data_IF_816222527012
#
_entry.id   IF_816222527012
#
_cell.length_a   1.000
_cell.length_b   1.000
_cell.length_c   1.000
_cell.angle_alpha   90.00
_cell.angle_beta   90.00
_cell.angle_gamma   90.00
#
_symmetry.space_group_name_H-M   'P 1'
#
loop_
_entity.id
_entity.type
_entity.pdbx_description
1 polymer ?
#
# COMPACT_ATOMS: atom_id res chain seq x y z
N UNK A 1 20.28 -78.19 30.07
CA UNK A 1 19.49 -78.78 30.94
C UNK A 1 18.33 -78.71 29.96
N UNK A 2 17.85 -79.92 29.36
CA UNK A 2 16.64 -80.25 28.86
C UNK A 2 15.49 -79.46 27.98
N UNK A 3 15.50 -78.83 26.80
CA UNK A 3 14.39 -79.89 26.08
C UNK A 3 12.63 -79.73 26.52
N UNK A 4 12.20 -78.60 25.46
CA UNK A 4 11.33 -79.49 24.75
C UNK A 4 10.53 -78.67 23.61
N UNK A 5 10.82 -78.85 22.48
CA UNK A 5 10.03 -78.81 21.23
C UNK A 5 8.42 -79.21 21.16
N UNK A 6 7.43 -79.04 21.04
CA UNK A 6 5.94 -79.65 20.41
C UNK A 6 5.77 -79.49 19.17
N UNK A 7 5.87 -79.32 18.28
CA UNK A 7 5.41 -79.70 16.59
C UNK A 7 3.95 -79.86 16.87
N UNK A 8 3.19 -80.13 16.30
CA UNK A 8 2.17 -81.15 15.96
C UNK A 8 1.49 -80.47 14.57
N UNK A 9 1.70 -80.55 13.39
CA UNK A 9 1.11 -80.03 12.15
C UNK A 9 -0.15 -81.13 11.85
N UNK A 10 -1.41 -80.51 11.36
CA UNK A 10 -2.22 -81.15 10.28
C UNK A 10 -2.48 -80.49 9.34
N UNK A 11 -1.79 -81.44 8.19
CA UNK A 11 -2.17 -80.55 6.84
C UNK A 11 -2.98 -80.65 5.95
N UNK A 12 -3.60 -79.92 4.99
CA UNK A 12 -4.26 -80.20 4.01
C UNK A 12 -5.54 -80.14 4.06
N UNK A 13 -6.35 -79.14 3.31
CA UNK A 13 -6.86 -78.94 2.36
C UNK A 13 -7.51 -77.64 2.04
N UNK A 14 -7.76 -76.95 0.91
CA UNK A 14 -7.41 -76.95 -0.74
C UNK A 14 -7.86 -75.54 -1.07
N UNK A 15 -6.99 -75.67 -2.02
CA UNK A 15 -6.44 -75.17 -3.63
C UNK A 15 -7.46 -74.65 -3.94
N UNK A 16 -8.10 -72.97 -3.80
CA UNK A 16 -8.55 -72.26 -5.01
C UNK A 16 -8.49 -70.57 -4.76
N UNK A 17 -7.80 -69.86 -5.07
CA UNK A 17 -7.22 -69.27 -6.63
C UNK A 17 -6.35 -68.11 -6.65
N UNK A 18 -5.56 -68.35 -6.91
CA UNK A 18 -5.01 -66.81 -7.54
C UNK A 18 -4.72 -66.88 -8.60
N UNK A 19 -4.82 -65.61 -9.36
CA UNK A 19 -3.35 -65.30 -9.84
C UNK A 19 -3.75 -63.72 -10.09
N UNK A 20 -2.82 -62.83 -10.44
CA UNK A 20 -1.40 -63.21 -10.52
C UNK A 20 -0.95 -61.67 -10.69
N UNK A 21 0.37 -61.51 -10.32
CA UNK A 21 1.88 -60.87 -10.70
C UNK A 21 1.61 -59.56 -11.17
N UNK A 22 2.33 -58.69 -9.85
CA UNK A 22 3.50 -57.90 -10.59
C UNK A 22 4.30 -56.86 -9.31
N UNK A 23 5.61 -57.10 -9.45
CA UNK A 23 6.84 -56.26 -9.40
C UNK A 23 6.59 -55.09 -8.26
N UNK A 24 6.84 -54.77 -7.03
CA UNK A 24 8.32 -53.90 -6.32
C UNK A 24 8.17 -52.29 -7.15
N UNK A 25 8.47 -51.50 -6.16
CA UNK A 25 8.34 -51.03 -5.51
C UNK A 25 7.96 -49.23 -4.76
N UNK A 26 8.27 -49.47 -3.69
CA UNK A 26 8.31 -47.60 -3.37
C UNK A 26 7.19 -46.67 -3.96
N UNK A 27 5.75 -47.03 -2.65
CA UNK A 27 5.49 -45.70 -1.94
C UNK A 27 4.87 -45.57 -0.77
N UNK A 28 5.75 -45.12 0.15
CA UNK A 28 5.25 -44.61 1.47
C UNK A 28 5.33 -43.03 1.43
N UNK A 29 4.52 -42.33 1.24
CA UNK A 29 4.17 -40.99 1.67
C UNK A 29 4.65 -39.90 1.89
N UNK A 30 4.75 -38.98 0.26
CA UNK A 30 5.26 -37.78 1.13
C UNK A 30 4.46 -36.73 -0.09
N UNK A 31 3.41 -37.00 -0.43
CA UNK A 31 2.49 -36.39 -0.68
C UNK A 31 1.79 -35.48 -0.19
N UNK A 32 2.08 -33.91 0.60
CA UNK A 32 1.71 -33.00 0.84
C UNK A 32 0.54 -32.99 0.43
N UNK A 33 -0.86 -33.01 0.31
CA UNK A 33 -1.65 -32.38 -0.35
C UNK A 33 -1.74 -31.21 0.24
N UNK A 34 -1.37 -30.36 0.04
CA UNK A 34 -2.23 -28.40 0.38
C UNK A 34 -3.04 -27.71 -1.08
N UNK A 35 -4.00 -28.49 -1.42
CA UNK A 35 -4.83 -27.74 -2.29
C UNK A 35 -5.90 -26.63 -1.61
N UNK A 36 -5.03 -26.30 -0.72
CA UNK A 36 -5.75 -24.78 -0.26
C UNK A 36 -5.02 -23.24 -0.33
N UNK A 37 -3.73 -23.87 -0.37
CA UNK A 37 -3.01 -22.62 -0.25
C UNK A 37 -3.11 -21.38 -1.62
N UNK A 38 -3.48 -22.02 -2.65
CA UNK A 38 -3.86 -21.21 -3.97
C UNK A 38 -5.21 -20.92 -3.56
N UNK A 39 -6.01 -21.15 -3.39
CA UNK A 39 -7.40 -20.88 -2.90
C UNK A 39 -7.55 -19.68 -1.91
N UNK A 40 -6.36 -19.98 -0.94
CA UNK A 40 -6.36 -18.44 0.00
C UNK A 40 -5.75 -16.98 -0.53
N UNK A 41 -4.34 -17.74 -1.09
CA UNK A 41 -3.93 -16.68 -1.92
C UNK A 41 -5.42 -15.66 -3.01
N UNK A 42 -6.22 -16.28 -3.85
CA UNK A 42 -7.04 -15.98 -4.50
C UNK A 42 -7.68 -15.27 -4.08
N UNK A 43 -8.37 -15.50 -2.45
CA UNK A 43 -9.20 -14.56 -1.63
C UNK A 43 -8.52 -13.84 -1.37
N UNK A 44 -7.47 -13.67 -0.62
CA UNK A 44 -6.32 -12.85 -0.14
C UNK A 44 -6.38 -11.51 -1.06
N UNK A 45 -6.04 -11.91 -2.93
CA UNK A 45 -5.79 -10.92 -3.63
C UNK A 45 -7.03 -10.55 -4.16
N UNK A 46 -8.46 -11.24 -3.72
CA UNK A 46 -9.44 -10.76 -3.95
C UNK A 46 -9.77 -9.52 -3.19
N UNK A 47 -9.70 -10.22 -1.64
CA UNK A 47 -10.40 -9.43 -1.25
C UNK A 47 -9.29 -7.76 -0.84
N UNK A 48 -7.97 -7.73 -1.34
CA UNK A 48 -6.87 -6.77 -1.38
C UNK A 48 -7.90 -5.70 -2.30
N UNK A 49 -8.26 -6.50 -3.79
CA UNK A 49 -8.84 -5.60 -4.67
C UNK A 49 -9.87 -5.10 -4.27
N UNK A 50 -10.63 -5.41 -3.57
CA UNK A 50 -12.06 -5.10 -3.27
C UNK A 50 -11.48 -3.99 -2.56
N UNK A 51 -11.02 -4.29 -1.45
CA UNK A 51 -10.15 -3.25 -0.54
C UNK A 51 -10.12 -2.07 -1.47
N UNK A 52 -8.96 -2.49 -2.36
CA UNK A 52 -8.24 -0.92 -3.07
C UNK A 52 -9.54 -0.57 -3.95
N UNK A 53 -10.77 -1.25 -4.54
CA UNK A 53 -11.59 -0.46 -4.92
C UNK A 53 -12.75 0.72 -4.34
N UNK A 54 -12.76 -0.36 -3.13
CA UNK A 54 -13.88 0.54 -2.21
C UNK A 54 -12.69 1.80 -1.79
N UNK A 55 -11.70 2.13 -1.47
CA UNK A 55 -10.63 3.70 -1.16
C UNK A 55 -10.63 4.03 -2.43
N UNK A 56 -10.80 3.63 -3.66
CA UNK A 56 -10.64 4.11 -5.08
C UNK A 56 -12.42 4.71 -5.30
N UNK A 57 -13.48 4.53 -4.50
CA UNK A 57 -14.88 4.63 -4.67
C UNK A 57 -15.37 5.68 -3.81
N UNK A 58 -14.66 5.50 -2.50
CA UNK A 58 -14.30 6.20 -1.43
C UNK A 58 -13.41 7.58 -1.60
N UNK A 59 -12.62 7.82 -2.43
CA UNK A 59 -12.12 8.90 -2.99
C UNK A 59 -12.79 9.55 -4.35
N UNK A 60 -13.33 8.53 -5.12
CA UNK A 60 -14.32 8.81 -5.80
C UNK A 60 -15.61 9.75 -5.47
N UNK A 61 -16.03 9.47 -4.77
CA UNK A 61 -17.22 9.82 -4.12
C UNK A 61 -17.29 11.12 -3.59
N UNK A 62 -16.08 11.07 -2.83
CA UNK A 62 -15.50 12.30 -1.51
C UNK A 62 -14.81 13.30 -2.49
N UNK A 63 -14.07 13.09 -3.99
CA UNK A 63 -13.98 13.85 -4.62
C UNK A 63 -15.28 14.56 -5.31
N UNK A 64 -16.44 13.68 -5.33
CA UNK A 64 -17.50 14.49 -5.87
C UNK A 64 -18.39 15.58 -4.89
N UNK A 65 -18.57 15.34 -4.00
CA UNK A 65 -18.81 15.99 -2.96
C UNK A 65 -18.14 17.21 -2.16
N UNK A 66 -17.82 18.47 -2.95
CA UNK A 66 -17.48 19.38 -2.46
C UNK A 66 -16.22 19.95 -2.74
N UNK A 67 -15.85 20.31 -4.02
CA UNK A 67 -14.82 21.15 -4.54
C UNK A 67 -15.53 22.13 -5.30
N UNK A 68 -15.33 23.00 -4.61
CA UNK A 68 -16.28 24.20 -4.88
C UNK A 68 -15.20 24.90 -6.70
N UNK A 69 -16.00 25.38 -7.67
CA UNK A 69 -15.46 25.75 -8.56
C UNK A 69 -14.19 26.54 -8.55
N UNK A 70 -14.36 27.41 -7.55
CA UNK A 70 -13.02 27.83 -7.29
C UNK A 70 -12.10 27.47 -7.15
N UNK A 71 -11.92 25.59 -6.36
CA UNK A 71 -10.50 24.86 -6.63
C UNK A 71 -10.33 24.32 -7.62
N UNK A 72 -11.38 24.27 -8.95
CA UNK A 72 -11.26 23.56 -10.22
C UNK A 72 -10.05 24.48 -10.69
N UNK A 73 -10.34 26.03 -10.50
CA UNK A 73 -9.79 26.91 -11.18
C UNK A 73 -8.16 27.23 -10.72
N UNK A 74 -8.61 27.05 -9.61
CA UNK A 74 -6.96 27.36 -9.20
C UNK A 74 -6.58 25.78 -8.88
N UNK A 75 -6.32 25.11 -9.17
CA UNK A 75 -5.77 23.40 -9.58
C UNK A 75 -5.02 23.76 -10.95
N UNK A 76 -6.31 24.49 -11.86
CA UNK A 76 -5.96 25.32 -13.31
C UNK A 76 -4.56 25.97 -13.55
N UNK A 77 -4.65 26.87 -12.60
CA UNK A 77 -3.52 27.95 -12.61
C UNK A 77 -2.33 27.55 -12.44
N UNK A 78 -1.67 26.59 -11.40
CA UNK A 78 -0.67 26.01 -10.97
C UNK A 78 -0.36 25.13 -12.68
N UNK A 79 -1.13 24.02 -13.38
CA UNK A 79 -1.15 23.50 -14.48
C UNK A 79 -0.29 23.85 -15.63
N UNK A 80 -0.39 25.21 -15.92
CA UNK A 80 0.28 26.36 -16.90
C UNK A 80 1.52 27.15 -16.15
N UNK A 81 1.84 26.79 -14.94
CA UNK A 81 3.08 27.56 -14.28
C UNK A 81 4.79 26.20 -14.31
N UNK A 82 5.27 27.11 -15.46
CA UNK A 82 6.56 25.26 -15.78
C UNK A 82 7.97 25.85 -14.74
N UNK A 83 7.72 27.28 -14.18
CA UNK A 83 9.02 26.98 -12.89
C UNK A 83 8.19 27.58 -11.93
N UNK A 84 9.24 26.72 -10.29
CA UNK A 84 9.04 26.78 -9.31
C UNK A 84 9.00 28.28 -8.99
N UNK A 85 9.76 29.60 -9.61
CA UNK A 85 9.54 30.72 -9.63
C UNK A 85 8.28 31.36 -9.43
N UNK A 86 7.81 31.01 -10.71
CA UNK A 86 6.33 31.70 -11.03
C UNK A 86 5.29 30.85 -10.06
N UNK A 87 5.69 30.14 -9.57
CA UNK A 87 4.73 29.32 -8.44
C UNK A 87 4.90 29.78 -6.96
N UNK A 88 6.10 29.86 -6.53
CA UNK A 88 6.45 30.83 -5.53
C UNK A 88 6.14 32.63 -5.40
N UNK A 89 6.53 33.00 -6.67
CA UNK A 89 6.49 34.33 -6.67
C UNK A 89 4.46 34.58 -6.38
N UNK A 90 3.78 33.75 -7.40
CA UNK A 90 2.15 33.77 -7.24
C UNK A 90 1.85 33.80 -6.01
N UNK A 91 2.50 32.50 -5.19
CA UNK A 91 2.36 32.31 -3.56
C UNK A 91 2.59 33.43 -2.65
N UNK A 92 3.52 34.40 -3.26
CA UNK A 92 3.87 35.28 -2.46
C UNK A 92 3.18 36.54 -2.62
N UNK A 93 2.52 36.85 -3.66
CA UNK A 93 1.38 37.87 -4.40
C UNK A 93 0.17 37.51 -3.98
N UNK A 94 -0.09 36.31 -3.94
CA UNK A 94 -1.57 36.19 -3.57
C UNK A 94 -1.80 36.68 -1.92
N UNK A 95 -2.92 37.45 -1.83
CA UNK A 95 -3.87 37.42 -0.37
C UNK A 95 -4.72 36.07 -0.14
N UNK A 96 -4.89 35.32 -0.83
CA UNK A 96 -5.25 33.74 -0.53
C UNK A 96 -4.89 33.26 1.03
N UNK A 97 -5.67 33.37 1.88
CA UNK A 97 -5.32 32.25 2.82
C UNK A 97 -6.04 30.87 2.57
N UNK A 98 -6.69 30.62 1.56
CA UNK A 98 -6.68 29.23 1.15
C UNK A 98 -5.89 28.12 1.10
N UNK A 99 -5.91 27.48 1.91
CA UNK A 99 -4.64 26.10 2.05
C UNK A 99 -4.82 25.41 0.39
N UNK A 100 -5.86 25.08 -0.52
CA UNK A 100 -6.29 24.29 -1.36
C UNK A 100 -5.15 24.64 -2.41
N UNK A 101 -5.36 25.96 -2.49
CA UNK A 101 -4.16 26.90 -3.64
C UNK A 101 -2.97 26.36 -3.33
N UNK A 102 -2.23 26.69 -1.68
CA UNK A 102 -0.81 25.91 -0.95
C UNK A 102 -0.46 24.78 -1.61
N UNK A 103 -1.60 23.79 -1.17
CA UNK A 103 -1.52 22.39 -1.85
C UNK A 103 -1.48 21.81 -3.14
N UNK A 104 -2.33 22.62 -4.10
CA UNK A 104 -1.60 22.37 -5.51
C UNK A 104 -0.58 23.19 -5.99
N UNK A 105 0.26 24.21 -5.42
CA UNK A 105 1.47 24.41 -5.72
C UNK A 105 2.68 23.28 -5.10
N UNK A 106 2.14 22.89 -3.98
CA UNK A 106 3.10 21.45 -3.48
C UNK A 106 3.34 20.62 -4.48
N UNK A 107 1.87 20.47 -5.03
CA UNK A 107 1.73 19.13 -6.22
C UNK A 107 2.73 19.64 -6.95
N UNK A 108 2.66 20.90 -7.72
CA UNK A 108 3.02 20.90 -9.10
C UNK A 108 4.56 21.24 -9.00
N UNK A 109 5.45 21.75 -7.83
CA UNK A 109 6.72 21.68 -7.71
C UNK A 109 6.83 20.54 -7.45
N UNK A 110 6.14 19.32 -7.38
CA UNK A 110 6.16 17.90 -6.85
C UNK A 110 6.57 17.55 -8.18
N UNK A 111 5.43 17.86 -9.18
CA UNK A 111 5.53 17.04 -10.92
C UNK A 111 6.80 17.63 -11.55
N UNK A 112 7.16 19.07 -11.12
CA UNK A 112 8.56 19.42 -11.20
C UNK A 112 9.74 19.23 -10.85
N UNK A 113 9.93 18.19 -9.57
CA UNK A 113 10.92 17.67 -8.96
C UNK A 113 11.69 18.96 -8.53
N UNK A 114 10.87 19.99 -7.89
CA UNK A 114 11.73 21.05 -6.70
C UNK A 114 11.62 20.80 -5.43
N UNK A 115 12.62 20.23 -5.14
CA UNK A 115 12.67 20.00 -3.71
C UNK A 115 12.44 20.95 -2.87
N UNK A 116 13.36 22.06 -3.03
CA UNK A 116 13.67 23.09 -1.70
C UNK A 116 12.18 24.15 -2.32
N UNK A 117 11.45 24.06 -2.99
CA UNK A 117 10.72 25.50 -3.47
C UNK A 117 9.52 24.64 -2.63
N UNK A 118 9.17 23.15 -2.26
CA UNK A 118 8.25 22.89 -1.36
C UNK A 118 8.46 23.45 0.39
N UNK A 119 9.66 23.43 0.86
CA UNK A 119 10.07 23.79 2.25
C UNK A 119 9.69 25.20 2.08
N UNK A 120 10.23 26.47 1.08
CA UNK A 120 9.62 27.32 0.72
C UNK A 120 8.02 27.80 0.77
N UNK A 121 7.34 26.97 0.31
CA UNK A 121 5.60 26.63 0.35
C UNK A 121 5.53 26.84 2.13
N UNK A 122 6.02 25.89 2.66
CA UNK A 122 5.83 25.16 4.33
C UNK A 122 6.11 26.67 4.69
N UNK A 123 7.30 27.56 4.56
CA UNK A 123 7.36 28.62 5.37
C UNK A 123 6.65 30.05 5.02
N UNK A 124 5.79 30.13 3.24
CA UNK A 124 4.66 30.89 3.18
C UNK A 124 3.86 30.32 4.22
N UNK A 125 2.93 29.52 4.22
CA UNK A 125 2.10 28.73 4.59
C UNK A 125 1.90 29.05 6.22
N UNK A 126 3.36 29.03 7.04
CA UNK A 126 3.38 29.07 8.37
C UNK A 126 3.62 30.71 8.52
N UNK A 127 4.17 31.65 7.72
CA UNK A 127 4.10 33.18 7.96
C UNK A 127 3.26 33.79 7.59
N UNK A 128 2.16 33.13 7.03
CA UNK A 128 0.71 33.72 6.60
C UNK A 128 -0.35 33.28 7.49
N UNK A 129 0.26 32.61 8.82
CA UNK A 129 -0.59 32.36 10.20
C UNK A 129 -1.74 30.91 9.10
N UNK A 130 -1.84 30.57 7.70
CA UNK A 130 -2.70 29.79 7.10
C UNK A 130 -2.66 28.34 7.93
N UNK A 131 -3.72 28.45 8.77
CA UNK A 131 -3.61 26.95 9.55
C UNK A 131 -3.99 25.76 8.21
N UNK A 132 -3.03 24.75 7.81
CA UNK A 132 -2.86 23.83 7.30
C UNK A 132 -4.14 22.31 7.23
N UNK A 133 -4.33 21.90 6.77
CA UNK A 133 -5.68 20.55 6.47
C UNK A 133 -4.51 19.59 6.41
N UNK A 134 -5.12 18.55 6.53
CA UNK A 134 -5.01 17.35 6.58
C UNK A 134 -4.64 16.50 5.58
N UNK A 135 -4.75 16.95 4.70
CA UNK A 135 -4.18 16.86 2.99
C UNK A 135 -3.18 18.00 2.73
N UNK A 136 -2.84 18.90 3.17
CA UNK A 136 -1.97 19.74 3.00
C UNK A 136 -0.46 19.35 3.48
N UNK A 137 -0.53 19.05 4.73
CA UNK A 137 0.24 17.62 5.73
C UNK A 137 0.23 16.35 5.09
N UNK A 138 -0.52 15.40 4.73
CA UNK A 138 -0.11 13.88 4.20
C UNK A 138 0.74 14.22 2.35
N UNK A 139 0.70 15.61 1.87
CA UNK A 139 0.74 15.76 0.71
C UNK A 139 2.36 16.13 0.53
N UNK A 140 2.72 17.15 2.15
CA UNK A 140 4.06 17.32 2.05
C UNK A 140 5.32 16.48 3.08
N UNK A 141 4.25 15.95 3.75
CA UNK A 141 5.16 14.54 4.27
C UNK A 141 5.24 13.79 3.24
N UNK A 142 4.32 12.87 2.22
CA UNK A 142 4.96 11.67 1.01
C UNK A 142 5.50 12.43 0.48
N UNK A 143 5.74 14.04 -0.32
CA UNK A 143 6.90 14.23 -1.02
C UNK A 143 7.80 14.55 -0.87
N UNK A 144 8.30 14.59 0.81
CA UNK A 144 9.71 14.63 1.52
C UNK A 144 10.51 13.24 1.75
N UNK A 145 9.14 12.33 1.97
CA UNK A 145 9.50 11.04 1.62
C UNK A 145 9.75 10.46 0.57
N UNK A 146 9.60 11.29 -0.32
CA UNK A 146 9.51 10.23 -1.70
C UNK A 146 10.90 11.19 -2.19
N UNK A 147 11.47 12.58 -1.76
CA UNK A 147 12.78 12.59 -2.27
C UNK A 147 13.83 12.33 -1.52
N UNK A 148 13.85 11.47 -0.24
CA UNK A 148 14.57 11.29 1.16
C UNK A 148 15.17 12.59 1.74
N UNK A 149 13.81 13.27 1.81
CA UNK A 149 14.13 13.77 2.92
C UNK A 149 13.54 13.54 4.13
N UNK A 150 14.28 12.44 4.74
CA UNK A 150 13.39 12.21 6.10
C UNK A 150 13.66 12.81 7.49
N UNK A 151 14.83 13.95 7.28
CA UNK A 151 14.90 14.50 8.69
C UNK A 151 13.64 15.73 8.53
N UNK A 152 14.19 16.38 7.55
CA UNK A 152 12.83 17.49 7.66
C UNK A 152 11.27 16.96 7.09
N UNK A 153 11.30 15.81 7.27
CA UNK A 153 9.68 14.98 6.86
C UNK A 153 9.49 14.32 8.71
N UNK A 154 10.38 14.17 9.08
CA UNK A 154 9.96 14.05 10.64
C UNK A 154 9.76 15.61 11.65
N UNK A 155 11.10 16.25 11.34
CA UNK A 155 10.88 17.81 11.30
C UNK A 155 9.57 18.42 11.60
N UNK A 156 9.15 18.33 10.63
CA UNK A 156 7.43 19.00 10.55
C UNK A 156 6.38 17.80 10.60
N UNK A 157 6.51 16.65 10.79
CA UNK A 157 5.78 15.90 11.67
C UNK A 157 5.82 15.81 12.79
N UNK A 158 6.38 16.05 13.56
CA UNK A 158 6.90 16.60 14.96
C UNK A 158 6.21 18.11 15.60
N UNK A 159 6.51 19.00 14.33
CA UNK A 159 6.26 20.22 14.56
C UNK A 159 4.54 19.93 14.85
N UNK A 160 3.97 19.46 13.79
CA UNK A 160 2.43 19.57 13.09
C UNK A 160 2.13 18.44 14.54
N UNK A 161 2.28 17.85 14.73
CA UNK A 161 1.75 16.36 15.79
C UNK A 161 1.70 16.65 17.02
N UNK A 162 3.32 16.91 17.53
CA UNK A 162 3.59 15.77 18.91
C UNK A 162 3.44 17.79 19.37
N UNK A 163 3.30 18.77 18.97
CA UNK A 163 3.43 20.12 19.51
C UNK A 163 1.99 20.46 19.79
N UNK A 164 0.52 19.71 20.29
CA UNK A 164 -0.49 19.55 20.87
C UNK A 164 -1.07 20.14 22.21
#
# INVERSE_FOLDING_TARGET
MITTMKRISLTRRAINKFPSWNLVPCVLNRRLHQPNTRQIRLNEQHQMTQYKKKLKEQQGTLLKTTSSPKSQHERSLFRNMESDKEVLQYLKESSSQNIIIYSAAVKRCSELKYTNSLIQIIEIVQSKDIHPDIIFYNMTLNYLGMWNKFDLQKHYFQQWFDKQ
#
